data_IF_001544644753
#
_entry.id   IF_001544644753
#
_cell.length_a   1.000
_cell.length_b   1.000
_cell.length_c   1.000
_cell.angle_alpha   90.00
_cell.angle_beta   90.00
_cell.angle_gamma   90.00
#
_symmetry.space_group_name_H-M   'P 1'
#
loop_
_entity.id
_entity.type
_entity.pdbx_description
1 polymer ?
#
# COMPACT_ATOMS: atom_id res chain seq x y z
N UNK A 1 -62.37 35.90 -37.73
CA UNK A 1 -61.52 36.15 -36.38
C UNK A 1 -63.23 37.00 -35.59
N UNK A 2 -63.89 36.35 -34.86
CA UNK A 2 -65.22 36.35 -34.52
C UNK A 2 -64.57 36.92 -32.39
N UNK A 3 -64.39 38.20 -32.06
CA UNK A 3 -64.42 38.66 -30.81
C UNK A 3 -65.58 37.81 -29.78
N UNK A 4 -65.26 36.71 -29.47
CA UNK A 4 -65.81 35.96 -27.78
C UNK A 4 -65.47 37.15 -26.82
N UNK A 5 -66.20 38.52 -26.71
CA UNK A 5 -66.31 39.31 -25.68
C UNK A 5 -67.88 39.13 -25.44
N UNK A 6 -67.97 37.94 -24.43
CA UNK A 6 -69.72 38.40 -23.85
C UNK A 6 -69.91 40.14 -23.93
N UNK A 7 -71.14 40.19 -24.10
CA UNK A 7 -71.62 41.58 -24.24
C UNK A 7 -71.64 42.35 -22.65
N UNK A 8 -70.84 43.53 -22.75
CA UNK A 8 -70.95 44.07 -21.47
C UNK A 8 -72.18 44.80 -21.03
N UNK A 9 -72.72 44.26 -19.76
CA UNK A 9 -74.08 44.64 -19.43
C UNK A 9 -74.11 46.16 -19.22
N UNK A 10 -75.03 46.80 -20.23
CA UNK A 10 -75.49 48.31 -20.16
C UNK A 10 -75.72 49.01 -19.55
N UNK A 11 -76.62 48.30 -17.43
CA UNK A 11 -76.91 49.03 -17.03
C UNK A 11 -76.27 48.43 -15.77
N UNK A 12 -76.26 49.25 -14.72
CA UNK A 12 -75.64 49.49 -13.58
C UNK A 12 -75.78 48.41 -12.62
N UNK A 13 -76.78 47.79 -12.24
CA UNK A 13 -77.49 46.85 -11.58
C UNK A 13 -76.50 45.48 -12.16
N UNK A 14 -76.93 44.88 -13.26
CA UNK A 14 -76.30 43.78 -14.12
C UNK A 14 -74.20 44.16 -14.00
N UNK A 15 -73.78 45.09 -14.18
CA UNK A 15 -72.08 45.19 -13.90
C UNK A 15 -72.06 44.90 -12.21
N UNK A 16 -73.01 45.46 -11.07
CA UNK A 16 -73.40 45.51 -9.99
C UNK A 16 -73.13 43.79 -9.83
N UNK A 17 -74.17 43.01 -10.34
CA UNK A 17 -73.88 41.65 -9.89
C UNK A 17 -72.93 40.47 -11.17
N UNK A 18 -72.53 41.13 -11.64
CA UNK A 18 -71.53 40.44 -12.27
C UNK A 18 -70.09 40.70 -11.43
N UNK A 19 -69.49 42.18 -11.14
CA UNK A 19 -68.80 42.25 -10.02
C UNK A 19 -68.85 40.91 -8.45
N UNK A 20 -70.03 41.15 -8.34
CA UNK A 20 -70.30 40.46 -7.43
C UNK A 20 -70.34 38.57 -7.57
N UNK A 21 -70.22 38.30 -8.62
CA UNK A 21 -70.23 37.30 -9.07
C UNK A 21 -68.61 36.95 -9.35
N UNK A 22 -67.52 37.85 -9.70
CA UNK A 22 -66.33 38.09 -10.07
C UNK A 22 -65.34 37.95 -8.46
N UNK A 23 -66.52 38.67 -7.57
CA UNK A 23 -65.69 38.75 -5.88
C UNK A 23 -66.11 37.15 -5.55
N UNK A 24 -67.25 37.01 -5.55
CA UNK A 24 -67.57 35.52 -4.60
C UNK A 24 -66.66 34.22 -5.96
N UNK A 25 -65.93 34.21 -6.97
CA UNK A 25 -65.02 33.42 -7.47
C UNK A 25 -63.61 33.92 -7.14
N UNK A 26 -63.71 34.76 -7.15
CA UNK A 26 -62.47 35.39 -6.26
C UNK A 26 -62.17 34.93 -4.63
N UNK A 27 -63.07 35.06 -4.27
CA UNK A 27 -62.73 34.55 -2.67
C UNK A 27 -62.74 32.89 -2.39
N UNK A 28 -63.64 32.19 -3.40
CA UNK A 28 -63.50 30.85 -3.63
C UNK A 28 -62.15 30.42 -3.89
N UNK A 29 -61.72 31.16 -4.73
CA UNK A 29 -60.04 30.60 -5.12
C UNK A 29 -59.10 30.91 -4.04
N UNK A 30 -58.94 31.95 -3.66
CA UNK A 30 -58.16 32.62 -2.34
C UNK A 30 -58.61 30.95 -1.40
N UNK A 31 -59.63 30.66 -1.18
CA UNK A 31 -60.13 29.62 0.16
C UNK A 31 -59.39 28.45 -0.61
N UNK A 32 -59.30 28.02 -1.46
CA UNK A 32 -58.65 26.75 -2.60
C UNK A 32 -57.72 26.96 -2.17
N UNK A 33 -57.13 27.91 -2.27
CA UNK A 33 -55.31 28.35 -2.43
C UNK A 33 -54.64 28.26 -1.36
N UNK A 34 -55.54 28.80 -0.11
CA UNK A 34 -55.40 29.14 1.07
C UNK A 34 -55.41 27.03 1.62
N UNK A 35 -56.41 26.49 1.45
CA UNK A 35 -56.57 25.03 1.65
C UNK A 35 -54.92 24.10 1.24
N UNK A 36 -54.94 24.51 -0.11
CA UNK A 36 -53.34 23.76 -0.46
C UNK A 36 -52.56 24.25 -0.27
N UNK A 37 -52.46 25.90 0.38
CA UNK A 37 -51.29 26.07 1.55
C UNK A 37 -50.93 25.39 2.80
N UNK A 38 -52.24 25.12 3.45
CA UNK A 38 -52.75 24.17 4.90
C UNK A 38 -51.72 22.81 4.36
N UNK A 39 -52.26 22.21 3.17
CA UNK A 39 -51.97 20.67 2.86
C UNK A 39 -50.33 20.67 2.93
N UNK A 40 -50.05 21.91 1.61
CA UNK A 40 -48.42 21.83 1.90
C UNK A 40 -47.79 21.91 2.72
N UNK A 41 -47.93 22.99 3.62
CA UNK A 41 -47.25 23.15 5.00
C UNK A 41 -47.19 21.80 5.81
N UNK A 42 -48.27 20.97 5.86
CA UNK A 42 -48.55 19.20 6.84
C UNK A 42 -47.52 18.72 5.62
N UNK A 43 -47.76 18.55 4.54
CA UNK A 43 -46.55 17.47 3.86
C UNK A 43 -45.19 18.14 4.28
N UNK A 44 -45.22 19.16 4.16
CA UNK A 44 -43.38 19.55 4.08
C UNK A 44 -43.19 19.45 5.44
N UNK A 45 -43.95 19.41 6.93
CA UNK A 45 -43.52 18.83 8.17
C UNK A 45 -43.52 17.58 8.40
N UNK A 46 -44.09 16.56 7.50
CA UNK A 46 -44.31 15.00 7.46
C UNK A 46 -43.10 14.84 6.54
N UNK A 47 -42.66 15.00 5.62
CA UNK A 47 -41.33 15.24 4.86
C UNK A 47 -40.07 15.46 5.89
N UNK A 48 -40.13 16.52 6.39
CA UNK A 48 -39.02 16.90 7.18
C UNK A 48 -38.82 16.06 8.76
N UNK A 49 -40.15 15.19 9.20
CA UNK A 49 -40.04 14.09 10.07
C UNK A 49 -39.19 12.93 9.75
N UNK A 50 -39.70 12.40 8.52
CA UNK A 50 -39.17 11.66 7.55
C UNK A 50 -37.64 11.79 7.30
N UNK A 51 -37.40 12.76 7.11
CA UNK A 51 -35.62 13.17 6.73
C UNK A 51 -35.22 12.82 8.27
N UNK A 52 -35.50 13.48 9.60
CA UNK A 52 -34.42 13.48 10.26
C UNK A 52 -34.76 11.90 10.82
N UNK A 53 -36.08 11.16 10.92
CA UNK A 53 -35.06 9.89 11.39
C UNK A 53 -34.75 8.73 10.78
N UNK A 54 -34.99 9.42 9.57
CA UNK A 54 -33.79 8.45 7.91
C UNK A 54 -32.49 8.89 8.35
N UNK A 55 -32.00 10.48 8.96
CA UNK A 55 -30.73 10.53 9.29
C UNK A 55 -30.30 9.49 10.45
N UNK A 56 -31.73 9.30 11.63
CA UNK A 56 -30.72 8.89 12.43
C UNK A 56 -30.79 7.16 12.56
N UNK A 57 -31.41 7.14 11.84
CA UNK A 57 -31.30 5.70 10.97
C UNK A 57 -29.68 5.29 10.77
N UNK A 58 -29.47 6.40 9.52
CA UNK A 58 -28.46 5.96 8.89
C UNK A 58 -27.02 6.20 9.96
N UNK A 59 -27.28 7.24 10.95
CA UNK A 59 -26.12 7.38 12.11
C UNK A 59 -25.77 5.69 12.68
N UNK A 60 -27.36 5.13 13.01
CA UNK A 60 -27.32 4.49 14.29
C UNK A 60 -26.35 2.85 13.08
N UNK A 61 -26.87 2.88 12.08
CA UNK A 61 -26.27 1.83 10.54
C UNK A 61 -24.80 2.11 10.88
N UNK A 62 -24.37 3.23 10.75
CA UNK A 62 -23.11 3.31 11.11
C UNK A 62 -21.81 3.42 11.88
N UNK A 63 -22.62 3.38 13.13
CA UNK A 63 -22.65 2.73 14.11
C UNK A 63 -22.68 1.61 14.54
N UNK A 64 -23.24 0.98 14.07
CA UNK A 64 -23.44 -0.54 14.46
C UNK A 64 -22.34 -1.22 13.30
N UNK A 65 -22.56 -0.73 12.28
CA UNK A 65 -21.30 -1.34 11.31
C UNK A 65 -19.68 -1.39 11.74
N UNK A 66 -19.65 0.02 12.35
CA UNK A 66 -18.40 0.64 13.12
C UNK A 66 -18.00 -0.84 13.98
N UNK A 67 -18.95 -1.16 14.56
CA UNK A 67 -19.05 -1.88 16.18
C UNK A 67 -18.67 -3.50 15.27
N UNK A 68 -18.95 -4.07 14.24
CA UNK A 68 -19.04 -5.21 13.75
C UNK A 68 -17.80 -5.05 13.09
N UNK A 69 -17.30 -4.13 12.41
CA UNK A 69 -15.67 -4.18 11.98
C UNK A 69 -14.84 -4.18 13.02
N UNK A 70 -14.77 -3.74 14.48
CA UNK A 70 -14.46 -3.93 15.20
C UNK A 70 -14.56 -5.54 16.05
N UNK A 71 -15.42 -6.05 16.13
CA UNK A 71 -15.53 -7.31 16.51
C UNK A 71 -14.93 -8.30 15.81
N UNK A 72 -15.09 -7.91 14.17
CA UNK A 72 -14.48 -8.85 13.41
C UNK A 72 -12.87 -8.90 13.13
N UNK A 73 -12.36 -7.30 13.58
CA UNK A 73 -11.22 -7.14 13.47
C UNK A 73 -10.04 -8.11 14.94
N UNK A 74 -11.03 -7.65 16.13
CA UNK A 74 -10.56 -8.43 16.77
C UNK A 74 -11.14 -9.90 17.14
N UNK A 75 -11.49 -10.83 16.27
CA UNK A 75 -11.99 -11.88 16.31
C UNK A 75 -11.23 -12.66 15.61
N UNK A 76 -11.07 -12.23 14.07
CA UNK A 76 -10.39 -12.46 12.99
C UNK A 76 -8.96 -11.74 12.30
N UNK A 77 -8.55 -11.17 13.15
CA UNK A 77 -7.03 -9.64 12.49
C UNK A 77 -6.29 -10.16 13.10
N UNK A 78 -6.32 -11.25 14.29
CA UNK A 78 -5.19 -11.81 14.44
C UNK A 78 -4.55 -13.35 13.63
N UNK A 79 -5.85 -14.30 13.69
CA UNK A 79 -6.16 -15.19 12.87
C UNK A 79 -5.84 -14.90 11.14
N UNK A 80 -5.52 -14.10 10.95
CA UNK A 80 -5.84 -13.38 9.55
C UNK A 80 -4.40 -13.04 8.98
N UNK A 81 -4.06 -12.21 9.69
CA UNK A 81 -2.11 -11.64 10.12
C UNK A 81 -1.23 -13.23 10.45
N UNK A 82 -1.77 -13.96 11.14
CA UNK A 82 -1.01 -14.89 11.01
C UNK A 82 -1.07 -16.13 9.98
N UNK A 83 -2.19 -16.36 9.13
CA UNK A 83 -2.63 -16.85 8.07
C UNK A 83 -1.61 -16.17 7.32
N UNK A 84 -1.07 -15.17 6.93
CA UNK A 84 -0.79 -14.13 5.64
C UNK A 84 0.67 -14.35 5.76
N UNK A 85 1.22 -14.48 7.31
CA UNK A 85 2.59 -14.19 7.40
C UNK A 85 3.01 -16.00 7.33
N UNK A 86 2.08 -17.04 7.61
CA UNK A 86 2.35 -18.22 7.53
C UNK A 86 2.73 -18.57 6.00
N UNK A 87 1.20 -18.28 4.82
CA UNK A 87 1.83 -18.10 3.60
C UNK A 87 2.96 -17.74 2.81
N UNK A 88 3.59 -16.51 3.54
CA UNK A 88 4.69 -15.69 2.92
C UNK A 88 5.48 -16.50 3.07
N UNK A 89 6.08 -17.11 4.43
CA UNK A 89 6.97 -17.85 4.56
C UNK A 89 6.97 -19.24 3.98
N UNK A 90 5.84 -19.88 3.39
CA UNK A 90 5.68 -21.07 2.73
C UNK A 90 6.23 -20.52 1.55
N UNK A 91 5.41 -19.32 0.65
CA UNK A 91 6.02 -19.19 -0.76
C UNK A 91 7.52 -18.60 -0.48
N UNK A 92 8.05 -18.53 0.20
CA UNK A 92 9.60 -18.16 0.38
C UNK A 92 10.69 -19.69 0.67
N UNK A 93 9.99 -20.48 1.10
CA UNK A 93 10.30 -22.48 1.17
C UNK A 93 9.88 -22.75 -0.39
N UNK A 94 8.72 -22.53 -1.10
CA UNK A 94 8.67 -22.89 -2.30
C UNK A 94 9.84 -22.48 -3.29
N UNK A 95 10.03 -21.06 -3.87
CA UNK A 95 10.83 -20.44 -4.10
C UNK A 95 12.25 -20.94 -3.90
N UNK A 96 12.73 -21.27 -2.92
CA UNK A 96 14.10 -21.84 -2.28
C UNK A 96 14.17 -23.37 -2.73
N UNK A 97 13.16 -24.66 -2.81
CA UNK A 97 12.92 -25.77 -2.96
C UNK A 97 13.21 -25.59 -4.56
N UNK A 98 12.46 -24.26 -5.29
CA UNK A 98 12.28 -23.98 -6.93
C UNK A 98 13.84 -23.98 -7.69
N UNK A 99 14.21 -23.01 -6.56
CA UNK A 99 15.61 -22.30 -6.77
C UNK A 99 16.62 -23.68 -7.09
N UNK A 100 16.68 -24.66 -5.60
CA UNK A 100 17.14 -25.86 -5.40
C UNK A 100 17.62 -26.53 -6.46
N UNK A 101 15.91 -26.98 -7.26
CA UNK A 101 15.91 -27.64 -8.50
C UNK A 101 16.30 -27.51 -9.38
N UNK A 102 16.49 -25.84 -9.87
CA UNK A 102 16.88 -25.40 -11.27
C UNK A 102 17.91 -25.66 -11.04
N UNK A 103 18.81 -25.57 -9.96
CA UNK A 103 20.86 -25.53 -9.81
C UNK A 103 20.49 -26.93 -10.06
N UNK A 104 20.27 -28.19 -9.69
CA UNK A 104 20.29 -29.69 -9.88
C UNK A 104 19.94 -29.99 -10.91
N UNK A 105 19.26 -29.44 -12.41
CA UNK A 105 19.23 -29.32 -13.11
C UNK A 105 20.22 -28.96 -14.34
N UNK A 106 20.63 -27.49 -13.66
CA UNK A 106 22.01 -27.12 -14.82
C UNK A 106 22.89 -27.69 -14.04
N UNK A 107 23.11 -28.49 -13.30
CA UNK A 107 24.34 -29.12 -12.64
C UNK A 107 24.79 -30.49 -13.49
N UNK A 108 23.10 -31.08 -13.58
CA UNK A 108 23.32 -32.42 -14.18
C UNK A 108 23.29 -32.15 -15.95
N UNK A 109 22.86 -31.39 -16.18
CA UNK A 109 22.78 -30.90 -18.02
C UNK A 109 24.53 -30.61 -18.17
N UNK A 110 25.29 -29.94 -16.86
CA UNK A 110 27.13 -29.26 -17.30
C UNK A 110 27.54 -30.39 -17.10
N UNK A 111 27.12 -31.99 -16.16
CA UNK A 111 27.80 -33.12 -16.14
C UNK A 111 27.76 -33.75 -17.21
N UNK A 112 26.21 -34.09 -17.77
CA UNK A 112 26.32 -34.32 -19.12
C UNK A 112 27.12 -33.72 -20.53
N UNK A 113 26.89 -32.59 -20.49
CA UNK A 113 28.18 -31.81 -21.53
C UNK A 113 29.71 -31.83 -21.14
N UNK A 114 30.13 -32.00 -19.58
CA UNK A 114 31.49 -32.68 -19.68
C UNK A 114 31.70 -33.82 -20.48
N UNK A 115 30.87 -35.19 -19.56
CA UNK A 115 31.25 -36.81 -20.42
C UNK A 115 30.94 -36.76 -22.12
N UNK A 116 30.40 -35.63 -22.68
CA UNK A 116 30.04 -35.66 -24.66
C UNK A 116 31.54 -35.09 -24.85
N UNK A 117 32.08 -34.06 -23.83
CA UNK A 117 33.60 -33.17 -24.75
C UNK A 117 34.76 -33.63 -24.55
N UNK A 118 35.58 -34.43 -25.56
CA UNK A 118 36.99 -34.82 -25.18
C UNK A 118 37.15 -33.44 -25.07
N UNK A 119 38.11 -33.29 -24.17
CA UNK A 119 39.04 -32.23 -23.78
C UNK A 119 40.70 -32.44 -23.61
N UNK A 120 41.58 -32.93 -24.49
CA UNK A 120 42.74 -32.93 -24.65
C UNK A 120 43.82 -32.72 -23.14
N UNK A 121 44.17 -33.75 -22.32
CA UNK A 121 44.99 -32.80 -21.28
C UNK A 121 46.10 -31.90 -21.56
N UNK A 122 46.15 -30.64 -20.96
CA UNK A 122 47.58 -30.14 -20.51
C UNK A 122 47.72 -29.61 -19.28
N UNK A 123 49.13 -29.62 -19.40
CA UNK A 123 49.50 -29.46 -17.66
C UNK A 123 49.46 -27.66 -17.66
N UNK A 124 48.99 -26.80 -17.09
CA UNK A 124 49.02 -25.67 -16.72
C UNK A 124 50.34 -25.46 -15.62
N UNK A 125 51.31 -24.46 -16.46
CA UNK A 125 52.54 -23.80 -15.35
C UNK A 125 51.88 -22.81 -14.42
N UNK A 126 51.85 -22.82 -12.93
CA UNK A 126 51.51 -21.89 -12.13
C UNK A 126 53.11 -20.80 -12.10
N UNK A 127 52.40 -19.35 -12.25
CA UNK A 127 53.49 -18.97 -12.44
C UNK A 127 53.91 -18.67 -10.92
N UNK A 128 55.57 -18.17 -10.91
CA UNK A 128 55.81 -17.88 -9.33
C UNK A 128 56.78 -16.65 -9.57
N UNK A 129 56.61 -15.85 -8.45
CA UNK A 129 57.21 -14.37 -8.25
C UNK A 129 58.66 -14.95 -8.47
N UNK A 130 59.73 -14.60 -9.59
CA UNK A 130 60.64 -14.00 -9.36
C UNK A 130 61.31 -13.28 -8.25
N UNK A 131 62.29 -13.19 -7.92
CA UNK A 131 63.36 -12.36 -6.58
C UNK A 131 63.63 -11.47 -7.08
N UNK A 132 64.01 -10.36 -6.42
CA UNK A 132 64.63 -8.65 -7.20
C UNK A 132 65.68 -9.03 -7.52
N UNK A 133 66.50 -8.07 -8.32
CA UNK A 133 67.68 -8.36 -8.97
C UNK A 133 68.70 -7.98 -7.60
N UNK A 134 69.85 -8.85 -8.23
CA UNK A 134 71.06 -8.60 -6.88
C UNK A 134 71.69 -7.12 -6.94
N UNK A 135 71.48 -6.12 -7.86
CA UNK A 135 72.05 -5.04 -8.38
C UNK A 135 71.31 -3.61 -8.02
N UNK A 136 70.33 -4.13 -7.28
CA UNK A 136 69.28 -2.96 -6.54
C UNK A 136 69.80 -2.39 -5.15
N UNK A 137 69.65 -1.14 -4.85
CA UNK A 137 70.26 -0.74 -3.38
C UNK A 137 69.32 -1.71 -2.37
N UNK A 138 69.39 -2.12 -1.60
CA UNK A 138 68.78 -2.93 -0.15
C UNK A 138 69.03 -1.85 0.41
N UNK A 139 68.10 -1.64 1.16
CA UNK A 139 67.78 -0.92 2.86
C UNK A 139 67.33 -2.36 3.36
N UNK A 140 67.83 -2.66 4.26
CA UNK A 140 67.67 -3.62 5.93
C UNK A 140 66.67 -3.02 6.95
N UNK A 141 65.22 -3.22 6.73
CA UNK A 141 64.49 -3.11 7.47
C UNK A 141 64.31 -4.01 9.00
N UNK A 142 65.56 -4.20 10.23
CA UNK A 142 64.89 -4.88 11.15
C UNK A 142 63.32 -5.22 11.74
N UNK A 143 62.98 -5.25 12.05
CA UNK A 143 61.99 -5.32 12.94
C UNK A 143 62.45 -6.03 14.22
N UNK A 144 62.96 -5.34 15.54
CA UNK A 144 63.42 -6.35 16.67
C UNK A 144 62.55 -7.04 17.60
N UNK A 145 62.70 -8.00 17.68
CA UNK A 145 61.92 -8.95 19.11
C UNK A 145 61.71 -8.13 19.76
N UNK A 146 60.95 -7.96 20.99
CA UNK A 146 61.21 -7.84 22.30
C UNK A 146 61.66 -7.89 23.29
N UNK A 147 62.14 -7.57 23.90
CA UNK A 147 63.76 -7.51 24.79
C UNK A 147 62.95 -8.71 25.92
N UNK A 148 61.52 -9.02 26.68
CA UNK A 148 61.06 -9.06 27.26
C UNK A 148 59.84 -9.78 27.05
N UNK A 149 59.31 -11.07 28.19
CA UNK A 149 58.22 -11.83 27.51
C UNK A 149 56.77 -10.56 28.28
N UNK A 150 56.01 -10.44 27.29
CA UNK A 150 54.74 -9.72 27.82
C UNK A 150 53.85 -10.06 28.76
N UNK A 151 54.05 -12.05 29.05
CA UNK A 151 53.02 -12.85 29.60
C UNK A 151 54.10 -12.96 31.30
N UNK A 152 55.08 -13.01 31.13
CA UNK A 152 55.97 -13.61 32.42
C UNK A 152 57.01 -12.41 32.33
N UNK A 153 57.53 -11.26 31.91
CA UNK A 153 58.44 -10.65 32.36
C UNK A 153 59.47 -11.01 31.90
N UNK A 154 59.94 -12.33 31.52
CA UNK A 154 61.30 -13.14 31.62
C UNK A 154 62.53 -12.23 30.24
N UNK A 155 63.71 -11.97 30.79
CA UNK A 155 64.53 -11.31 29.31
C UNK A 155 65.46 -12.57 28.87
N UNK A 156 65.02 -13.93 28.87
CA UNK A 156 65.46 -14.87 28.26
C UNK A 156 64.76 -15.31 27.12
N UNK A 157 64.99 -14.64 25.93
CA UNK A 157 64.09 -14.70 25.00
C UNK A 157 65.20 -15.36 23.62
N UNK A 158 64.78 -16.32 22.83
CA UNK A 158 65.35 -16.63 22.14
C UNK A 158 64.87 -16.47 20.15
N UNK A 159 65.50 -16.53 19.37
CA UNK A 159 65.16 -15.97 18.13
C UNK A 159 64.37 -17.40 17.33
N UNK A 160 63.15 -17.69 16.91
CA UNK A 160 62.42 -18.55 16.46
C UNK A 160 61.60 -17.89 14.74
N UNK A 161 62.32 -18.63 14.20
CA UNK A 161 62.10 -18.26 12.48
C UNK A 161 62.47 -16.80 11.75
N UNK A 162 62.29 -16.40 10.55
CA UNK A 162 62.18 -14.99 10.37
C UNK A 162 61.25 -14.85 9.12
N UNK A 163 60.16 -14.00 8.95
CA UNK A 163 59.42 -14.03 7.63
C UNK A 163 59.95 -12.85 7.08
N UNK A 164 60.96 -12.81 5.73
CA UNK A 164 61.38 -11.99 5.16
C UNK A 164 60.64 -11.76 3.47
N UNK A 165 60.26 -10.16 3.56
CA UNK A 165 59.41 -9.56 2.46
C UNK A 165 60.43 -8.56 1.67
N UNK A 166 60.25 -8.69 0.47
CA UNK A 166 61.14 -7.73 -0.52
C UNK A 166 60.19 -6.52 -0.98
N UNK A 167 60.45 -5.38 -1.09
CA UNK A 167 59.49 -4.36 -1.08
C UNK A 167 60.00 -3.10 -2.21
N UNK A 168 60.10 -3.18 -3.19
CA UNK A 168 60.22 -1.94 -4.22
C UNK A 168 59.55 -0.40 -4.35
N UNK A 169 59.87 0.27 -3.37
CA UNK A 169 59.22 1.55 -3.47
C UNK A 169 59.55 3.05 -4.61
#
# INVERSE_FOLDING_TARGET
MESFAAPVPEDVEALQAALASMQAELDAAHADRDLARADAAVAIAEAAAAKAERADDQALIAHLKLQIAKLKRERFGTSSERSSRLLDQLELQLEELEASATQDELAAERAAARATTTVKAFTRKTPSRQPFPEHLPRERVVIEAPKSCACCGGARLRKLGEDVTETLE
#
